data_IF_128871861936
#
_entry.id   IF_128871861936
#
_cell.length_a   1.000
_cell.length_b   1.000
_cell.length_c   1.000
_cell.angle_alpha   90.00
_cell.angle_beta   90.00
_cell.angle_gamma   90.00
#
_symmetry.space_group_name_H-M   'P 1'
#
loop_
_entity.id
_entity.type
_entity.pdbx_description
1 polymer ?
#
# COMPACT_ATOMS: atom_id res chain seq x y z
N UNK A 1 -11.93 10.38 0.55
CA UNK A 1 -11.83 9.14 0.32
C UNK A 1 -10.40 9.45 -0.08
N UNK A 2 -9.34 8.49 0.96
CA UNK A 2 -7.93 8.14 0.24
C UNK A 2 -7.55 6.99 -0.14
N UNK A 3 -7.42 6.56 -1.29
CA UNK A 3 -6.59 5.04 -1.44
C UNK A 3 -5.12 4.72 -1.42
N UNK A 4 -5.13 4.08 -0.16
CA UNK A 4 -3.78 3.27 -0.52
C UNK A 4 -3.27 2.48 -1.39
N UNK A 5 -2.19 2.46 -2.45
CA UNK A 5 -1.97 2.11 -3.22
C UNK A 5 -0.87 1.19 -3.49
N UNK A 6 0.01 0.27 -3.78
CA UNK A 6 1.18 -0.65 -3.56
C UNK A 6 2.17 -0.19 -4.55
N UNK A 7 3.28 1.16 -4.46
CA UNK A 7 4.27 1.12 -5.29
C UNK A 7 4.85 0.18 -5.98
N UNK A 8 4.99 -1.09 -5.38
CA UNK A 8 5.98 -1.87 -5.97
C UNK A 8 4.54 -2.94 -7.33
N UNK A 9 3.60 -3.15 -6.91
CA UNK A 9 2.68 -3.96 -8.23
C UNK A 9 1.45 -3.40 -8.44
N UNK A 10 1.44 -2.28 -7.97
CA UNK A 10 -0.06 -0.87 -8.09
C UNK A 10 -1.46 -1.33 -7.81
N UNK A 11 -0.82 -2.25 -6.95
CA UNK A 11 -2.10 -3.31 -5.87
C UNK A 11 -2.81 -2.08 -5.02
N UNK A 12 -4.19 -2.36 -4.98
CA UNK A 12 -4.86 -1.38 -4.23
C UNK A 12 -4.91 -2.12 -2.64
N UNK A 13 -4.16 -1.56 -1.84
CA UNK A 13 -4.35 -2.02 -0.39
C UNK A 13 -5.54 -1.90 0.41
N UNK A 14 -5.42 -1.03 0.51
CA UNK A 14 -6.87 -0.56 1.09
C UNK A 14 -7.66 0.85 0.94
N UNK A 15 -8.42 1.42 1.33
CA UNK A 15 -9.25 2.40 1.29
C UNK A 15 -9.57 3.10 2.73
N UNK A 16 -8.77 4.18 3.13
CA UNK A 16 -8.95 4.82 4.17
C UNK A 16 -10.08 6.31 3.87
N UNK A 17 -11.06 6.34 4.79
CA UNK A 17 -11.68 7.02 5.24
C UNK A 17 -11.49 8.60 5.71
N UNK A 18 -10.93 9.31 4.74
CA UNK A 18 -10.07 10.61 4.84
C UNK A 18 -10.80 12.14 4.41
N UNK A 19 -11.10 13.33 4.99
CA UNK A 19 -11.69 14.10 4.40
C UNK A 19 -11.53 14.84 3.31
N UNK A 20 -9.80 14.86 2.52
CA UNK A 20 -9.25 14.60 1.39
C UNK A 20 -9.49 13.97 0.51
N UNK A 21 -9.73 13.76 -0.72
CA UNK A 21 -9.72 12.57 -1.99
C UNK A 21 -8.04 12.71 -2.25
N UNK A 22 -7.33 11.72 -2.04
CA UNK A 22 -6.22 11.59 -2.59
C UNK A 22 -5.60 10.11 -2.91
N UNK A 23 -4.44 9.49 -3.15
CA UNK A 23 -4.23 8.57 -3.85
C UNK A 23 -2.46 8.32 -2.48
N UNK A 24 -2.25 7.76 -1.76
CA UNK A 24 -1.68 7.20 -0.97
C UNK A 24 -0.38 6.19 -1.75
N UNK A 25 0.86 5.95 -1.82
CA UNK A 25 1.79 5.21 -1.46
C UNK A 25 2.29 4.34 -0.64
N UNK A 26 1.90 2.83 -0.73
CA UNK A 26 2.78 2.19 0.71
C UNK A 26 3.21 0.72 -0.25
N UNK A 27 3.77 -0.17 1.11
CA UNK A 27 4.13 -1.08 0.52
C UNK A 27 2.96 -2.24 1.08
N UNK A 28 2.38 -3.30 -0.25
CA UNK A 28 1.34 -4.34 0.55
C UNK A 28 1.87 -5.30 1.17
N UNK A 29 1.47 -6.07 1.90
CA UNK A 29 1.98 -7.29 2.64
C UNK A 29 2.97 -8.06 2.09
N UNK A 30 2.26 -8.75 0.73
CA UNK A 30 2.78 -9.42 -0.28
C UNK A 30 4.39 -9.10 -0.97
N UNK A 31 4.63 -7.89 -0.76
CA UNK A 31 5.42 -7.11 -1.19
C UNK A 31 6.52 -6.84 0.00
N UNK A 32 5.97 -6.52 0.92
CA UNK A 32 6.48 -6.48 2.53
C UNK A 32 7.58 -8.09 2.92
N UNK A 33 7.05 -9.29 2.65
CA UNK A 33 7.22 -10.28 2.50
C UNK A 33 7.98 -10.60 1.70
N UNK A 34 8.69 -10.42 0.90
CA UNK A 34 9.63 -10.30 0.08
C UNK A 34 11.10 -9.71 0.15
N UNK A 35 10.75 -8.48 1.39
CA UNK A 35 12.03 -8.56 2.02
C UNK A 35 12.62 -8.53 3.73
N UNK A 36 11.65 -9.93 3.78
CA UNK A 36 12.39 -10.53 5.14
C UNK A 36 12.54 -11.93 4.81
N UNK A 37 13.59 -11.77 3.92
CA UNK A 37 15.08 -12.77 4.05
C UNK A 37 16.07 -12.04 4.91
N UNK A 38 15.71 -12.06 6.13
CA UNK A 38 17.25 -11.78 6.88
C UNK A 38 17.00 -13.08 8.38
N UNK A 39 17.76 -14.30 8.14
CA UNK A 39 18.18 -15.43 8.86
C UNK A 39 19.30 -15.75 8.30
#
# INVERSE_FOLDING_TARGET
MEAIVCQNCDEVITYVDGDKSGTLYGTCQGCDDHCEEKE
#
